data_IF_264767399110
#
_entry.id   IF_264767399110
#
_cell.length_a   1.000
_cell.length_b   1.000
_cell.length_c   1.000
_cell.angle_alpha   90.00
_cell.angle_beta   90.00
_cell.angle_gamma   90.00
#
_symmetry.space_group_name_H-M   'P 1'
#
loop_
_entity.id
_entity.type
_entity.pdbx_description
1 polymer ?
#
# COMPACT_ATOMS: atom_id res chain seq x y z
N UNK A 1 34.31 0.39 20.27
CA UNK A 1 34.07 0.60 21.25
C UNK A 1 34.49 -0.44 21.69
N UNK A 2 35.66 -0.43 22.71
CA UNK A 2 37.00 -0.94 23.72
C UNK A 2 36.55 -1.01 25.08
N UNK A 3 36.46 -1.48 25.71
CA UNK A 3 36.73 -1.29 27.24
C UNK A 3 35.42 -2.28 27.68
N UNK A 4 35.25 -3.10 29.02
CA UNK A 4 36.77 -3.71 29.84
C UNK A 4 36.44 -4.85 30.59
N UNK A 5 37.03 -5.22 31.54
CA UNK A 5 36.82 -6.29 32.60
C UNK A 5 35.96 -7.04 32.12
N UNK A 6 36.51 -8.49 32.14
CA UNK A 6 35.80 -9.81 32.04
C UNK A 6 35.03 -10.48 33.26
N UNK A 7 33.92 -10.70 33.48
CA UNK A 7 33.30 -10.80 34.92
C UNK A 7 31.68 -10.74 34.74
N UNK A 8 31.45 -9.54 34.17
CA UNK A 8 29.69 -9.80 34.34
C UNK A 8 29.35 -9.83 32.68
N UNK A 9 28.90 -10.41 32.54
CA UNK A 9 27.62 -10.45 30.79
C UNK A 9 26.56 -10.50 31.24
N UNK A 10 25.78 -9.23 31.10
CA UNK A 10 24.85 -9.23 31.47
C UNK A 10 23.30 -9.67 30.80
N UNK A 11 23.67 -10.51 29.69
CA UNK A 11 23.20 -11.11 28.66
C UNK A 11 23.82 -12.79 28.46
N UNK A 12 22.79 -13.70 28.64
CA UNK A 12 23.21 -15.14 28.01
C UNK A 12 23.33 -15.09 26.59
N UNK A 13 24.27 -15.17 25.97
CA UNK A 13 24.22 -15.62 24.82
C UNK A 13 24.08 -16.81 24.39
N UNK A 14 22.29 -16.96 23.82
CA UNK A 14 22.47 -18.31 23.10
C UNK A 14 22.72 -18.48 22.07
N UNK A 15 23.52 -19.37 21.55
CA UNK A 15 23.91 -19.56 20.32
C UNK A 15 23.35 -19.97 19.22
N UNK A 16 21.77 -20.49 19.84
CA UNK A 16 20.59 -20.70 18.34
C UNK A 16 20.02 -19.36 18.31
N UNK A 17 19.87 -18.56 19.18
CA UNK A 17 19.45 -17.08 18.86
C UNK A 17 20.25 -16.46 18.23
N UNK A 18 21.64 -16.69 18.45
CA UNK A 18 22.45 -15.85 17.37
C UNK A 18 22.74 -15.97 15.92
N UNK A 19 22.18 -17.58 15.94
CA UNK A 19 22.43 -18.15 14.64
C UNK A 19 21.37 -17.82 13.95
N UNK A 20 20.12 -17.41 14.67
CA UNK A 20 19.06 -17.52 13.78
C UNK A 20 18.87 -16.02 13.37
N UNK A 21 19.17 -15.01 14.19
CA UNK A 21 19.66 -13.64 13.91
C UNK A 21 20.47 -13.41 12.77
N UNK A 22 21.50 -14.32 12.54
CA UNK A 22 22.57 -14.08 11.83
C UNK A 22 22.11 -14.62 10.48
N UNK A 23 21.14 -15.57 10.49
CA UNK A 23 20.40 -16.50 9.14
C UNK A 23 19.51 -15.78 8.77
N UNK A 24 19.02 -15.10 9.31
CA UNK A 24 17.91 -13.58 9.32
C UNK A 24 18.28 -12.49 8.31
N UNK A 25 19.05 -11.96 8.93
CA UNK A 25 20.16 -10.56 8.46
C UNK A 25 21.22 -11.30 7.25
N UNK A 26 21.58 -12.59 7.28
CA UNK A 26 21.85 -12.83 5.60
C UNK A 26 21.69 -13.35 4.59
N UNK A 27 19.84 -13.65 4.67
CA UNK A 27 18.36 -14.13 3.64
C UNK A 27 19.00 -13.77 2.46
N UNK A 28 19.38 -12.33 2.37
CA UNK A 28 19.60 -11.74 0.88
C UNK A 28 20.92 -12.43 -0.25
N UNK A 29 22.23 -12.99 1.15
CA UNK A 29 23.30 -13.99 -0.03
C UNK A 29 22.90 -15.22 -0.55
N UNK A 30 21.69 -15.73 -0.11
CA UNK A 30 21.64 -16.76 -0.13
C UNK A 30 20.10 -16.68 -1.32
N UNK A 31 19.84 -16.02 -1.37
CA UNK A 31 18.12 -16.13 -2.09
C UNK A 31 18.32 -16.30 -3.31
N UNK A 32 17.48 -16.65 -3.88
CA UNK A 32 17.42 -17.42 -5.04
C UNK A 32 16.06 -17.47 -6.09
N UNK A 33 16.07 -16.97 -7.21
CA UNK A 33 14.61 -16.60 -7.90
C UNK A 33 13.88 -18.47 -8.17
N UNK A 34 13.63 -18.76 -6.97
CA UNK A 34 12.84 -19.73 -7.37
C UNK A 34 11.56 -19.68 -8.60
N UNK A 35 10.81 -20.51 -9.12
CA UNK A 35 9.40 -20.45 -9.01
C UNK A 35 8.43 -19.41 -8.74
N UNK A 36 8.33 -20.27 -6.68
CA UNK A 36 7.32 -19.31 -6.12
C UNK A 36 7.71 -18.06 -5.75
N UNK A 37 9.17 -18.19 -5.01
CA UNK A 37 9.73 -16.65 -4.98
C UNK A 37 9.48 -15.36 -6.21
N UNK A 38 9.69 -15.91 -7.33
CA UNK A 38 9.53 -14.88 -8.25
C UNK A 38 8.14 -14.82 -8.64
N UNK A 39 7.17 -15.45 -8.40
CA UNK A 39 5.82 -14.88 -8.42
C UNK A 39 5.78 -14.13 -7.06
N UNK A 40 5.94 -14.38 -6.18
CA UNK A 40 5.50 -13.27 -5.18
C UNK A 40 6.31 -12.40 -5.29
N UNK A 41 7.69 -11.84 -5.43
CA UNK A 41 8.26 -10.54 -6.33
C UNK A 41 7.36 -10.11 -7.42
N UNK A 42 7.18 -10.81 -8.29
CA UNK A 42 6.41 -10.06 -9.24
C UNK A 42 4.96 -9.22 -8.73
N UNK A 43 3.83 -10.60 -8.11
CA UNK A 43 2.96 -10.08 -7.79
C UNK A 43 2.83 -8.97 -6.84
N UNK A 44 3.29 -9.15 -5.85
CA UNK A 44 3.72 -7.96 -4.64
C UNK A 44 4.67 -6.29 -4.97
N UNK A 45 5.65 -7.09 -6.06
CA UNK A 45 5.88 -6.04 -6.27
C UNK A 45 5.50 -4.84 -6.98
N UNK A 46 5.14 -5.67 -8.66
CA UNK A 46 4.48 -4.96 -9.34
C UNK A 46 3.03 -5.12 -10.09
N UNK A 47 2.53 -6.10 -9.81
CA UNK A 47 1.50 -6.25 -10.00
C UNK A 47 0.52 -5.49 -9.17
N UNK A 48 0.52 -5.73 -7.35
CA UNK A 48 -0.34 -4.65 -6.29
C UNK A 48 -0.44 -3.56 -6.86
N UNK A 49 1.17 -3.16 -7.03
CA UNK A 49 0.81 -1.36 -6.75
C UNK A 49 0.89 -0.82 -8.22
N UNK A 50 0.91 -1.87 -9.50
CA UNK A 50 0.39 -1.05 -10.67
C UNK A 50 -0.92 -1.76 -11.00
N UNK A 51 -1.81 -2.19 -10.32
CA UNK A 51 -3.00 -2.37 -9.79
C UNK A 51 -4.24 -1.18 -9.08
N UNK A 52 -2.81 -0.63 -7.92
CA UNK A 52 -3.60 0.28 -7.47
C UNK A 52 -3.92 2.09 -7.81
N UNK A 53 -2.04 1.90 -8.96
CA UNK A 53 -2.16 2.91 -9.16
C UNK A 53 -3.01 3.40 -10.28
N UNK A 54 -3.41 2.04 -11.10
CA UNK A 54 -4.25 2.06 -12.33
C UNK A 54 -5.70 2.96 -11.90
N UNK A 55 -5.96 1.84 -10.52
CA UNK A 55 -7.25 2.41 -10.07
C UNK A 55 -7.57 4.14 -9.74
N UNK A 56 -6.18 4.57 -8.81
CA UNK A 56 -6.09 5.83 -8.51
C UNK A 56 -6.09 6.89 -9.82
N UNK A 57 -5.70 6.51 -10.90
CA UNK A 57 -5.11 7.44 -11.84
C UNK A 57 -6.55 7.36 -12.94
N UNK A 58 -7.42 6.54 -12.68
CA UNK A 58 -8.46 6.18 -13.51
C UNK A 58 -9.90 6.87 -12.80
N UNK A 59 -9.43 7.03 -11.57
CA UNK A 59 -10.86 7.24 -11.03
C UNK A 59 -10.19 8.68 -10.07
N UNK A 60 -8.79 9.26 -10.39
CA UNK A 60 -8.95 10.39 -9.42
C UNK A 60 -9.78 11.53 -10.30
N UNK A 61 -10.31 12.29 -9.28
CA UNK A 61 -11.39 13.57 -9.48
C UNK A 61 -12.37 13.36 -10.78
N UNK A 62 -12.64 12.11 -10.73
CA UNK A 62 -13.40 12.18 -11.99
C UNK A 62 -14.78 11.95 -11.09
N UNK A 63 -15.29 11.57 -9.94
CA UNK A 63 -16.81 12.15 -9.18
C UNK A 63 -16.51 13.06 -7.96
N UNK A 64 -17.62 13.72 -7.97
CA UNK A 64 -17.96 15.34 -7.12
C UNK A 64 -19.04 14.80 -6.76
N UNK A 65 -18.92 14.84 -5.23
CA UNK A 65 -20.19 14.43 -4.63
C UNK A 65 -21.24 15.75 -3.69
N UNK A 66 -20.75 16.70 -3.52
CA UNK A 66 -20.39 18.13 -3.34
C UNK A 66 -21.62 18.37 -3.69
N UNK A 67 -22.94 18.94 -2.69
CA UNK A 67 -23.95 19.71 -2.69
C UNK A 67 -24.76 18.31 -4.52
N UNK A 68 -24.56 17.62 -4.22
CA UNK A 68 -25.26 16.84 -5.19
C UNK A 68 -26.50 16.33 -4.74
N UNK A 69 -27.75 16.16 -5.61
CA UNK A 69 -28.87 16.06 -5.41
C UNK A 69 -29.69 14.74 -6.15
N UNK A 70 -30.83 14.48 -4.96
CA UNK A 70 -30.72 12.72 -5.99
C UNK A 70 -31.20 12.42 -6.60
N UNK A 71 -30.65 11.63 -7.90
CA UNK A 71 -30.70 11.30 -8.84
C UNK A 71 -30.05 12.04 -9.99
N UNK A 72 -29.04 13.78 -9.23
CA UNK A 72 -28.47 14.31 -9.91
C UNK A 72 -26.70 12.76 -10.30
N UNK A 73 -26.08 13.20 -11.81
CA UNK A 73 -24.69 12.67 -11.80
C UNK A 73 -23.52 13.50 -10.69
N UNK A 74 -22.73 11.77 -10.40
CA UNK A 74 -21.77 12.69 -9.58
C UNK A 74 -20.29 12.84 -10.62
N UNK A 75 -20.68 12.77 -11.63
CA UNK A 75 -19.30 12.90 -12.05
C UNK A 75 -19.08 14.57 -12.41
N UNK A 76 -17.39 14.72 -12.07
CA UNK A 76 -17.39 15.83 -11.95
C UNK A 76 -17.64 16.70 -13.13
N UNK A 77 -18.21 17.89 -13.42
CA UNK A 77 -18.78 18.97 -14.80
C UNK A 77 -19.64 18.49 -15.35
N UNK A 78 -20.39 17.57 -15.27
CA UNK A 78 -21.89 17.31 -15.49
C UNK A 78 -22.68 18.09 -14.63
N UNK A 79 -23.64 19.15 -15.04
CA UNK A 79 -24.21 20.06 -14.87
C UNK A 79 -25.33 19.48 -14.08
N UNK A 80 -25.69 20.22 -12.77
CA UNK A 80 -26.62 19.22 -11.36
C UNK A 80 -28.54 19.49 -12.42
N UNK A 81 -28.83 18.40 -12.64
CA UNK A 81 -30.17 18.07 -13.22
C UNK A 81 -31.23 19.42 -12.79
N UNK A 82 -31.38 20.31 -13.85
CA UNK A 82 -31.82 21.43 -14.00
C UNK A 82 -33.45 21.41 -12.79
N UNK A 83 -33.12 22.26 -11.66
CA UNK A 83 -34.48 22.26 -10.67
C UNK A 83 -35.65 22.49 -11.66
N UNK A 84 -36.79 21.64 -11.53
CA UNK A 84 -38.04 21.66 -12.32
C UNK A 84 -38.22 23.06 -11.94
N UNK A 85 -38.11 23.99 -13.28
CA UNK A 85 -38.54 25.40 -12.77
C UNK A 85 -39.85 25.55 -12.63
N UNK A 86 -40.19 26.43 -11.71
CA UNK A 86 -41.72 26.59 -11.09
C UNK A 86 -42.60 27.07 -12.48
N UNK A 87 -43.72 26.22 -13.13
CA UNK A 87 -44.12 26.17 -14.23
C UNK A 87 -44.73 28.04 -14.18
N UNK A 88 -43.94 28.66 -15.39
CA UNK A 88 -44.70 30.02 -15.50
C UNK A 88 -46.18 29.85 -15.53
N UNK A 89 -46.67 30.58 -14.60
CA UNK A 89 -48.00 30.90 -14.28
C UNK A 89 -48.73 32.38 -15.61
N UNK A 90 -48.96 31.52 -16.65
CA UNK A 90 -49.62 32.22 -17.19
C UNK A 90 -51.18 32.36 -16.95
#
# INVERSE_FOLDING_TARGET
>A
MAGGHGGFEPVKLDPAIERWASMRENVFQHFKFTRRATRQVFTWGFVVPALIATIAVTYDNKYDWAGKQKGSSLLKGTPAKPQAQPASEE
#
